data_IF_295837977028
#
_entry.id   IF_295837977028
#
_cell.length_a   1.000
_cell.length_b   1.000
_cell.length_c   1.000
_cell.angle_alpha   90.00
_cell.angle_beta   90.00
_cell.angle_gamma   90.00
#
_symmetry.space_group_name_H-M   'P 1'
#
loop_
_entity.id
_entity.type
_entity.pdbx_description
1 polymer ?
#
# COMPACT_ATOMS: atom_id res chain seq x y z
N UNK A 1 -14.31 6.76 -15.29
CA UNK A 1 -13.06 6.44 -14.92
C UNK A 1 -12.65 7.08 -13.02
N UNK A 2 -12.34 6.01 -12.56
CA UNK A 2 -11.53 6.38 -10.95
C UNK A 2 -10.28 6.89 -11.41
N UNK A 3 -9.90 7.93 -10.84
CA UNK A 3 -8.57 8.78 -10.49
C UNK A 3 -7.70 7.76 -9.87
N UNK A 4 -6.64 7.52 -10.20
CA UNK A 4 -5.35 6.40 -9.31
C UNK A 4 -5.21 7.06 -7.97
N UNK A 5 -5.66 8.21 -7.42
CA UNK A 5 -5.36 8.72 -6.08
C UNK A 5 -6.88 7.99 -5.62
N UNK A 6 -8.12 8.16 -6.01
CA UNK A 6 -9.29 7.69 -5.83
C UNK A 6 -9.37 5.91 -5.56
N UNK A 7 -8.39 5.50 -5.90
CA UNK A 7 -8.57 3.93 -6.01
C UNK A 7 -7.86 4.04 -4.83
N UNK A 8 -6.56 4.21 -4.10
CA UNK A 8 -5.70 4.42 -3.11
C UNK A 8 -6.49 5.16 -1.84
N UNK A 9 -7.12 6.08 -1.81
CA UNK A 9 -8.18 6.76 -1.03
C UNK A 9 -9.38 5.66 -0.44
N UNK A 10 -9.76 4.85 -1.62
CA UNK A 10 -11.25 3.76 -1.57
C UNK A 10 -10.69 3.01 -0.95
N UNK A 11 -9.33 2.16 -0.75
CA UNK A 11 -8.70 1.31 0.12
C UNK A 11 -8.35 1.38 1.48
N UNK A 12 -7.84 2.84 1.95
CA UNK A 12 -7.51 3.37 3.15
C UNK A 12 -8.89 3.94 4.02
N UNK A 13 -9.96 3.72 2.95
CA UNK A 13 -11.66 4.51 3.91
C UNK A 13 -11.77 2.69 4.01
N UNK A 14 -12.05 1.61 3.62
CA UNK A 14 -11.97 0.53 3.80
C UNK A 14 -11.16 0.10 4.85
N UNK A 15 -9.59 0.30 5.55
CA UNK A 15 -9.28 0.18 6.38
C UNK A 15 -9.92 0.92 7.49
N UNK A 16 -10.13 1.84 7.55
CA UNK A 16 -11.02 3.13 8.58
C UNK A 16 -12.23 2.62 9.31
N UNK A 17 -12.92 1.74 7.94
CA UNK A 17 -14.02 1.46 7.89
C UNK A 17 -13.45 0.21 8.78
N UNK A 18 -13.15 -0.94 8.85
CA UNK A 18 -12.74 -2.39 9.75
C UNK A 18 -13.08 -3.29 8.75
N UNK A 19 -12.81 -3.12 7.13
CA UNK A 19 -12.98 -3.78 6.25
C UNK A 19 -12.11 -4.84 5.73
N UNK A 20 -11.09 -4.52 6.36
CA UNK A 20 -9.59 -5.47 6.00
C UNK A 20 -9.79 -6.81 7.24
N UNK A 21 -10.81 -7.38 7.14
CA UNK A 21 -11.51 -8.61 8.25
C UNK A 21 -9.91 -9.30 8.45
N UNK A 22 -10.28 -9.77 9.95
CA UNK A 22 -9.28 -10.39 10.91
C UNK A 22 -7.89 -9.72 11.06
N UNK A 23 -7.94 -8.23 10.53
CA UNK A 23 -7.23 -6.90 11.22
C UNK A 23 -7.91 -6.32 12.12
N UNK A 24 -7.13 -5.65 13.40
CA UNK A 24 -8.11 -4.54 13.76
C UNK A 24 -7.64 -3.44 13.21
N UNK A 25 -8.88 -2.51 13.25
CA UNK A 25 -9.69 -1.32 12.80
C UNK A 25 -8.83 -0.16 12.63
N UNK A 26 -8.61 0.11 12.08
CA UNK A 26 -7.36 1.32 11.77
C UNK A 26 -8.03 2.73 12.45
N UNK A 27 -7.30 3.52 13.25
CA UNK A 27 -7.96 4.89 13.42
C UNK A 27 -7.60 6.09 13.13
N UNK A 28 -8.06 5.98 11.73
CA UNK A 28 -7.72 7.29 11.01
C UNK A 28 -6.88 7.41 10.47
N UNK A 29 -6.90 7.05 9.19
CA UNK A 29 -5.78 6.85 8.13
C UNK A 29 -5.67 8.48 7.67
N UNK A 30 -4.83 9.33 7.19
CA UNK A 30 -4.47 10.38 5.71
C UNK A 30 -4.66 10.04 4.82
N UNK A 31 -5.68 10.56 4.44
CA UNK A 31 -5.96 10.44 2.96
C UNK A 31 -4.45 10.63 1.70
N UNK A 32 -4.38 9.91 0.62
CA UNK A 32 -3.06 10.15 -0.26
C UNK A 32 -4.10 11.75 -0.53
N UNK A 33 -2.62 12.34 -1.05
CA UNK A 33 -2.71 13.37 -2.23
C UNK A 33 -1.63 12.86 -3.30
N UNK A 34 -1.71 13.38 -4.17
CA UNK A 34 -0.50 12.84 -5.45
C UNK A 34 0.75 14.46 -5.13
N UNK A 35 1.35 13.29 -5.62
CA UNK A 35 2.71 13.91 -5.80
C UNK A 35 3.45 13.38 -7.02
N UNK A 36 4.00 15.09 -7.73
CA UNK A 36 4.56 14.74 -9.34
C UNK A 36 6.05 13.94 -9.23
N UNK A 37 7.03 14.33 -7.97
CA UNK A 37 8.12 13.55 -7.94
C UNK A 37 7.69 12.09 -7.72
N UNK A 38 7.22 11.62 -6.99
CA UNK A 38 6.87 10.50 -6.49
C UNK A 38 6.52 9.67 -7.64
N UNK A 39 5.64 10.37 -8.46
CA UNK A 39 4.85 10.08 -10.05
C UNK A 39 6.03 9.53 -10.94
N UNK A 40 7.01 10.91 -11.60
CA UNK A 40 8.66 10.58 -12.13
C UNK A 40 8.98 9.53 -11.51
N UNK A 41 9.40 8.98 -10.62
CA UNK A 41 10.19 8.35 -9.78
C UNK A 41 9.40 6.70 -9.94
N UNK A 42 8.33 6.96 -10.40
CA UNK A 42 7.05 5.77 -10.31
C UNK A 42 7.26 5.47 -11.64
N UNK A 43 7.65 6.08 -12.45
CA UNK A 43 7.69 5.67 -14.15
C UNK A 43 8.99 5.30 -14.48
N UNK A 44 9.84 6.19 -13.45
CA UNK A 44 11.51 5.77 -14.13
C UNK A 44 11.98 4.26 -13.40
N UNK A 45 10.97 3.61 -12.54
CA UNK A 45 11.11 2.60 -12.32
C UNK A 45 10.29 1.58 -13.10
N UNK A 46 9.35 2.07 -13.39
CA UNK A 46 8.21 1.26 -14.47
C UNK A 46 8.92 0.92 -15.60
N UNK A 47 9.88 2.24 -16.24
CA UNK A 47 10.39 1.99 -17.43
C UNK A 47 11.78 0.91 -17.34
N UNK A 48 12.12 0.36 -16.14
CA UNK A 48 13.15 -0.34 -16.58
C UNK A 48 12.52 -1.86 -16.56
N UNK A 49 11.04 -2.10 -16.66
CA UNK A 49 10.32 -3.62 -17.37
C UNK A 49 10.83 -4.64 -16.49
N UNK A 50 11.30 -4.23 -14.73
CA UNK A 50 11.80 -5.43 -14.13
C UNK A 50 10.85 -6.15 -13.75
N UNK A 51 10.79 -7.34 -13.29
CA UNK A 51 9.49 -8.16 -12.43
C UNK A 51 9.86 -7.94 -11.22
N UNK A 52 11.19 -7.50 -10.68
CA UNK A 52 11.86 -7.38 -9.00
C UNK A 52 12.30 -5.98 -8.85
N UNK A 53 11.86 -5.80 -7.78
CA UNK A 53 12.25 -4.45 -7.53
C UNK A 53 12.34 -3.52 -5.94
N UNK A 54 13.08 -5.25 -5.55
CA UNK A 54 12.72 -5.46 -3.71
C UNK A 54 14.01 -4.68 -2.94
N UNK A 55 15.39 -4.17 -4.00
CA UNK A 55 16.30 -3.64 -3.81
C UNK A 55 16.51 -2.07 -3.92
N UNK A 56 15.76 -1.69 -5.10
CA UNK A 56 16.10 -0.47 -5.66
C UNK A 56 15.96 0.75 -4.43
N UNK A 57 17.10 1.22 -4.42
CA UNK A 57 17.37 2.87 -3.62
C UNK A 57 16.57 3.50 -3.83
N UNK A 58 15.49 4.42 -4.15
CA UNK A 58 15.06 5.33 -4.68
C UNK A 58 14.55 6.83 -3.72
N UNK A 59 15.17 6.62 -2.84
CA UNK A 59 15.13 7.70 -1.90
C UNK A 59 15.40 8.69 -2.59
N UNK A 60 14.84 10.58 -2.18
CA UNK A 60 15.51 11.32 -2.44
C UNK A 60 15.35 12.36 -1.64
N UNK A 61 16.15 13.27 -1.84
CA UNK A 61 16.45 14.50 -0.83
C UNK A 61 14.65 15.18 -0.20
N UNK A 62 13.43 15.04 -0.87
CA UNK A 62 12.35 14.97 -0.40
C UNK A 62 12.12 14.50 0.53
N UNK A 63 12.02 12.86 -0.05
CA UNK A 63 11.78 11.71 0.54
C UNK A 63 12.60 10.58 0.86
N UNK A 64 13.06 10.88 1.99
CA UNK A 64 14.28 9.79 2.41
C UNK A 64 13.95 8.32 2.93
N UNK A 65 12.35 8.37 3.13
CA UNK A 65 12.29 6.89 3.08
C UNK A 65 11.04 6.34 2.37
N UNK A 66 11.22 6.38 1.12
CA UNK A 66 10.21 5.99 0.01
C UNK A 66 9.60 4.35 0.35
N UNK A 67 8.55 4.26 0.34
CA UNK A 67 7.96 2.92 0.03
C UNK A 67 7.74 2.89 -1.48
N UNK A 68 7.79 1.21 -2.37
CA UNK A 68 7.91 1.28 -3.32
C UNK A 68 6.98 0.02 -3.30
N UNK A 69 5.86 -0.26 -4.40
CA UNK A 69 5.02 -1.31 -5.26
C UNK A 69 5.13 -1.12 -6.25
N UNK A 70 5.53 -2.38 -6.75
CA UNK A 70 5.68 -2.76 -8.15
C UNK A 70 5.47 -4.05 -8.78
N UNK A 71 4.50 -4.21 -10.12
CA UNK A 71 3.48 -5.69 -9.84
C UNK A 71 3.34 -5.08 -11.44
N UNK A 72 3.18 -6.54 -12.05
CA UNK A 72 2.78 -6.83 -13.55
C UNK A 72 1.78 -7.72 -14.11
N UNK A 73 0.93 -7.73 -15.04
CA UNK A 73 0.00 -8.82 -15.69
C UNK A 73 0.77 -9.33 -16.76
N UNK A 74 0.49 -10.08 -17.41
CA UNK A 74 0.77 -10.44 -18.77
C UNK A 74 -1.06 -10.33 -19.69
N UNK A 75 -0.28 -9.61 -20.53
CA UNK A 75 -1.48 -8.83 -21.57
C UNK A 75 -2.36 -9.87 -22.54
N UNK A 76 -1.46 -11.17 -22.93
CA UNK A 76 -2.25 -11.75 -23.63
C UNK A 76 -3.10 -12.51 -22.83
N UNK A 77 -3.41 -12.98 -21.44
CA UNK A 77 -3.90 -13.35 -20.71
C UNK A 77 -5.21 -12.72 -19.74
N UNK A 78 -4.86 -11.42 -20.02
CA UNK A 78 -5.40 -9.83 -19.03
C UNK A 78 -5.61 -8.65 -19.61
N UNK A 79 -5.67 -8.51 -20.67
CA UNK A 79 -5.52 -6.88 -21.64
C UNK A 79 -6.32 -6.09 -20.96
N UNK A 80 -7.05 -6.15 -20.00
CA UNK A 80 -8.19 -5.25 -19.34
C UNK A 80 -7.54 -4.53 -18.00
N UNK A 81 -6.54 -5.37 -17.23
CA UNK A 81 -6.15 -5.33 -16.17
C UNK A 81 -5.59 -3.88 -15.94
N UNK A 82 -5.63 -3.19 -15.58
CA UNK A 82 -5.23 -1.57 -15.34
C UNK A 82 -4.69 -1.19 -13.71
N UNK A 83 -4.61 -0.33 -13.59
CA UNK A 83 -4.27 0.64 -12.17
C UNK A 83 -5.30 0.34 -11.13
N UNK A 84 -6.91 0.10 -11.26
CA UNK A 84 -7.54 -0.32 -10.43
C UNK A 84 -7.81 -2.02 -9.83
N UNK A 85 -7.04 -2.68 -10.98
CA UNK A 85 -6.75 -3.91 -10.36
C UNK A 85 -5.59 -4.19 -9.74
N UNK A 86 -4.34 -3.36 -9.58
CA UNK A 86 -3.52 -3.83 -9.32
C UNK A 86 -3.43 -2.73 -7.54
N UNK A 87 -3.55 -1.99 -7.44
CA UNK A 87 -4.55 -1.22 -5.80
C UNK A 87 -5.23 -2.13 -5.55
N UNK A 88 -6.04 -2.81 -6.16
CA UNK A 88 -7.13 -3.90 -5.36
C UNK A 88 -6.66 -5.23 -5.07
N UNK A 89 -5.23 -5.38 -5.90
CA UNK A 89 -4.48 -7.06 -5.62
C UNK A 89 -3.52 -6.72 -4.26
N UNK A 90 -2.63 -4.94 -4.18
CA UNK A 90 -1.70 -5.23 -3.31
C UNK A 90 -2.89 -4.76 -2.00
N UNK A 91 -4.21 -4.07 -1.67
CA UNK A 91 -4.99 -4.28 -0.68
C UNK A 91 -5.50 -5.14 -0.24
N UNK A 92 -5.82 -6.11 -1.57
CA UNK A 92 -6.07 -7.57 -0.92
C UNK A 92 -5.29 -8.77 -0.16
N UNK A 93 -3.83 -8.12 -0.18
CA UNK A 93 -2.44 -8.84 0.34
C UNK A 93 -2.81 -8.58 2.11
N UNK A 94 -3.90 -7.66 2.77
CA UNK A 94 -4.25 -7.20 4.06
C UNK A 94 -4.12 -8.93 4.60
N UNK A 95 -4.79 -9.88 3.45
CA UNK A 95 -5.05 -11.54 4.63
C UNK A 95 -3.68 -12.14 4.71
N UNK A 96 -2.24 -11.71 4.24
CA UNK A 96 -1.25 -12.26 4.76
C UNK A 96 -0.98 -11.56 5.73
N UNK A 97 -0.91 -10.49 6.64
CA UNK A 97 -0.76 -9.54 7.45
C UNK A 97 -1.63 -10.11 9.00
N UNK A 98 -1.22 -10.52 10.48
CA UNK A 98 -0.99 -11.00 10.97
C UNK A 98 -1.72 -9.60 12.20
N UNK A 99 -2.94 -10.01 12.88
CA UNK A 99 -2.92 -8.87 14.09
C UNK A 99 -2.11 -8.23 14.70
N UNK A 100 -1.24 -9.17 14.95
CA UNK A 100 0.84 -8.51 15.69
C UNK A 100 1.37 -8.09 15.08
N UNK A 101 1.48 -8.49 13.70
CA UNK A 101 2.09 -7.58 12.82
C UNK A 101 1.85 -5.97 12.15
N UNK A 102 0.37 -5.97 12.59
CA UNK A 102 0.13 -4.38 13.02
C UNK A 102 0.65 -3.56 13.98
N UNK A 103 0.79 -4.37 15.20
CA UNK A 103 1.36 -3.75 16.25
C UNK A 103 2.99 -3.53 15.89
N UNK A 104 3.82 -3.94 15.41
CA UNK A 104 5.08 -5.02 15.34
C UNK A 104 5.31 -4.96 13.51
N UNK A 105 5.60 -4.42 12.84
CA UNK A 105 6.23 -5.08 11.82
C UNK A 105 7.32 -6.53 11.51
N UNK A 106 6.94 -7.31 10.68
CA UNK A 106 8.01 -8.06 10.81
C UNK A 106 9.11 -7.78 9.94
N UNK A 107 10.49 -8.05 10.28
CA UNK A 107 11.90 -7.88 9.65
C UNK A 107 11.91 -8.70 8.31
N UNK A 108 11.40 -10.01 8.24
CA UNK A 108 10.89 -11.01 7.56
C UNK A 108 9.31 -10.68 6.75
N UNK A 109 9.05 -9.37 6.42
CA UNK A 109 8.11 -9.50 5.75
C UNK A 109 8.55 -9.83 3.98
N UNK A 110 7.30 -10.66 3.76
CA UNK A 110 7.09 -10.89 2.14
C UNK A 110 6.92 -9.76 1.30
N UNK A 111 7.20 -10.17 -0.03
CA UNK A 111 6.42 -9.09 -0.95
C UNK A 111 4.93 -8.75 -0.71
N UNK A 112 4.07 -9.75 -0.37
CA UNK A 112 2.89 -9.58 -0.36
C UNK A 112 2.38 -8.59 0.76
N UNK A 113 3.32 -8.97 2.02
CA UNK A 113 3.03 -8.15 3.13
C UNK A 113 3.63 -6.24 3.02
N UNK A 114 4.74 -6.13 2.46
CA UNK A 114 4.76 -5.37 2.01
C UNK A 114 3.95 -4.45 1.01
N UNK A 115 3.14 -5.06 -0.03
CA UNK A 115 1.74 -4.73 -1.18
C UNK A 115 0.89 -3.77 -0.36
N UNK A 116 0.56 -4.73 0.51
CA UNK A 116 -0.30 -3.73 1.56
C UNK A 116 0.28 -3.10 2.60
N UNK A 117 0.96 -3.06 3.34
CA UNK A 117 1.81 -2.17 3.94
C UNK A 117 1.78 -0.78 3.79
N UNK A 118 2.19 -0.53 2.40
CA UNK A 118 2.65 0.20 1.89
C UNK A 118 1.50 1.52 1.58
N UNK A 119 0.71 0.42 1.53
CA UNK A 119 -1.11 1.29 1.23
C UNK A 119 -1.22 1.55 3.13
N UNK A 120 -1.15 0.74 3.75
CA UNK A 120 -1.47 0.54 4.88
C UNK A 120 -1.11 1.83 6.02
N UNK A 121 -0.07 2.49 5.60
CA UNK A 121 0.90 2.58 6.88
C UNK A 121 0.52 4.34 7.10
N UNK A 122 0.51 4.41 8.71
CA UNK A 122 0.27 5.65 9.14
C UNK A 122 1.13 6.99 8.40
N UNK A 123 2.16 6.87 8.39
CA UNK A 123 2.61 8.42 8.05
C UNK A 123 2.50 8.41 6.61
N UNK A 124 2.47 7.62 5.46
CA UNK A 124 2.31 7.52 4.36
C UNK A 124 1.18 8.37 3.98
N UNK A 125 1.01 9.44 3.32
CA UNK A 125 -0.09 9.95 2.68
C UNK A 125 0.00 11.11 1.23
N UNK A 126 1.17 10.99 0.67
CA UNK A 126 2.00 11.20 -0.87
C UNK A 126 1.92 10.28 -1.93
N UNK A 127 1.52 10.00 -2.83
CA UNK A 127 1.59 8.68 -3.63
C UNK A 127 1.69 9.84 -5.22
N UNK A 128 2.91 8.59 -6.10
CA UNK A 128 2.99 9.00 -7.22
C UNK A 128 2.99 7.67 -8.24
N UNK A 129 2.39 7.49 -9.15
CA UNK A 129 2.21 5.96 -9.96
C UNK A 129 2.62 6.07 -11.14
N UNK A 130 3.44 5.02 -11.98
CA UNK A 130 3.85 5.08 -13.03
C UNK A 130 3.18 3.24 -13.83
N UNK A 131 2.82 3.56 -15.13
CA UNK A 131 2.23 2.55 -15.17
C UNK A 131 2.93 2.43 -17.34
N UNK A 132 3.31 1.30 -17.61
CA UNK A 132 3.67 0.53 -19.01
C UNK A 132 3.45 -0.38 -19.49
N UNK A 133 3.22 -0.34 -20.77
CA UNK A 133 2.99 -1.82 -21.44
C UNK A 133 4.48 -1.79 -22.05
N UNK A 134 5.20 -3.04 -22.27
CA UNK A 134 6.55 -3.09 -22.80
C UNK A 134 6.07 -4.73 -23.44
N UNK A 135 6.72 -4.66 -24.53
CA UNK A 135 5.89 -6.06 -25.41
C UNK A 135 4.68 -6.57 -24.69
N UNK A 136 4.47 -8.01 -24.24
CA UNK A 136 3.52 -8.61 -23.64
C UNK A 136 3.04 -8.39 -22.15
N UNK A 137 3.59 -7.27 -21.48
CA UNK A 137 3.32 -6.88 -19.94
C UNK A 137 2.72 -5.60 -19.78
N UNK A 138 2.25 -5.53 -19.02
CA UNK A 138 2.15 -4.08 -18.45
C UNK A 138 2.56 -4.16 -16.85
N UNK A 139 3.26 -3.13 -16.79
CA UNK A 139 3.81 -3.13 -15.84
C UNK A 139 3.28 -2.14 -15.02
N UNK A 140 3.35 -1.89 -13.50
CA UNK A 140 2.60 -0.43 -12.83
C UNK A 140 3.65 -0.47 -11.46
N UNK A 141 4.16 0.66 -10.90
CA UNK A 141 4.51 0.84 -9.71
C UNK A 141 4.04 2.12 -9.07
N UNK A 142 3.76 2.05 -7.78
CA UNK A 142 3.41 3.01 -7.51
C UNK A 142 4.43 3.63 -5.94
N UNK A 143 4.56 4.72 -5.99
CA UNK A 143 5.79 5.16 -4.70
C UNK A 143 5.02 6.00 -3.57
N UNK A 144 5.57 5.69 -2.55
CA UNK A 144 4.77 6.17 -1.01
C UNK A 144 6.07 7.20 -0.41
N UNK A 145 5.44 8.15 0.20
CA UNK A 145 6.82 9.13 0.94
C UNK A 145 7.42 8.11 2.21
N UNK A 146 6.64 7.56 2.33
CA UNK A 146 7.02 6.74 3.89
C UNK A 146 7.15 5.56 3.65
N UNK A 147 7.33 4.47 4.15
CA UNK A 147 7.45 2.99 4.72
C UNK A 147 7.68 2.70 6.29
N UNK A 148 7.05 1.57 6.47
CA UNK A 148 7.10 0.95 7.94
C UNK A 148 8.33 0.27 8.31
N UNK A 149 9.08 0.38 9.26
CA UNK A 149 10.29 0.21 9.75
C UNK A 149 10.19 -1.60 10.18
N UNK A 150 10.84 -2.21 10.74
CA UNK A 150 10.59 -3.92 11.74
C UNK A 150 10.44 -3.27 12.50
N UNK A 151 9.64 -3.59 13.71
CA UNK A 151 9.32 -3.56 14.61
C UNK A 151 8.04 -2.60 15.02
N UNK A 152 8.17 -1.79 13.79
CA UNK A 152 7.03 -0.23 14.37
C UNK A 152 5.96 -0.88 13.99
N UNK A 153 4.54 0.15 14.69
CA UNK A 153 3.28 -0.12 14.38
C UNK A 153 3.12 0.34 13.07
N UNK A 154 2.18 -0.22 11.96
CA UNK A 154 1.49 -0.30 10.86
C UNK A 154 0.68 1.18 10.90
N UNK A 155 -0.25 0.90 11.94
CA UNK A 155 -0.98 1.63 11.55
C UNK A 155 -1.93 1.65 13.10
N UNK A 156 -2.14 3.28 13.67
CA UNK A 156 -3.03 3.15 15.34
C UNK A 156 -4.25 2.49 14.79
N UNK A 157 -4.82 1.14 16.04
CA UNK A 157 -5.77 0.77 16.12
C UNK A 157 -6.91 1.90 16.54
N UNK A 158 -8.16 1.66 16.25
CA UNK A 158 -9.17 2.28 17.25
C UNK A 158 -9.22 1.76 18.00
N UNK A 159 -9.32 2.40 19.21
CA UNK A 159 -10.02 1.38 20.59
C UNK A 159 -11.11 1.09 20.41
N UNK A 160 -11.27 -0.40 21.12
CA UNK A 160 -12.44 -0.89 21.60
C UNK A 160 -12.74 -0.23 22.67
N UNK A 161 -14.24 0.23 22.41
CA UNK A 161 -14.94 0.95 23.50
C UNK A 161 -15.64 -0.04 24.08
N UNK A 162 -15.13 -1.15 25.74
CA UNK A 162 -16.28 -1.68 26.33
C UNK A 162 -17.23 -1.12 27.18
N UNK A 163 -18.18 -0.86 26.79
CA UNK A 163 -18.95 -0.67 27.87
C UNK A 163 -18.96 -1.53 29.06
N UNK A 164 -18.25 -1.11 30.00
CA UNK A 164 -18.15 -1.77 31.52
C UNK A 164 -19.25 -1.45 32.17
N UNK A 165 -20.57 -1.54 31.47
CA UNK A 165 -22.04 -0.95 31.80
C UNK A 165 -22.99 -2.15 32.63
N UNK A 166 -22.51 -3.25 32.77
CA UNK A 166 -23.32 -4.63 33.47
C UNK A 166 -22.14 -5.30 34.19
N UNK A 167 -21.67 -5.06 35.19
CA UNK A 167 -20.91 -5.52 36.09
C UNK A 167 -20.96 -5.09 37.35
N UNK A 168 -22.23 -5.33 37.58
CA UNK A 168 -22.98 -5.53 39.00
C UNK A 168 -23.12 -7.02 39.29
N UNK A 169 -22.33 -6.73 40.96
CA UNK A 169 -22.69 -7.79 41.63
C UNK A 169 -23.23 -9.10 41.36
#
# INVERSE_FOLDING_TARGET
MKNILDLHNTVRTRLNQGLAHGLPRANKLPMFEWDDELALMAMRITNQCNEETANLCVNTYRFPNVAVTSDFVDLKKHPAKGMSYFVKNWWNQYRKILPVYVAAFPANASREMWMFANIAYKKTHLVGCGMLDSGFKRFVTCVYNDKVGPGKRLYNVRPIVVNVSNAQL
#
